data_IF_174192108504
#
_entry.id   IF_174192108504
#
_cell.length_a   1.000
_cell.length_b   1.000
_cell.length_c   1.000
_cell.angle_alpha   90.00
_cell.angle_beta   90.00
_cell.angle_gamma   90.00
#
_symmetry.space_group_name_H-M   'P 1'
#
loop_
_entity.id
_entity.type
_entity.pdbx_description
1 polymer ?
#
# COMPACT_ATOMS: atom_id res chain seq x y z
N UNK A 1 11.12 12.31 36.62
CA UNK A 1 12.74 11.94 36.96
C UNK A 1 12.80 12.04 35.40
N UNK A 2 13.16 12.83 34.51
CA UNK A 2 13.57 12.93 33.05
C UNK A 2 15.04 12.28 32.67
N UNK A 3 14.77 11.25 32.48
CA UNK A 3 16.39 10.51 31.72
C UNK A 3 15.83 11.17 30.44
N UNK A 4 16.88 12.06 30.43
CA UNK A 4 17.70 12.26 28.99
C UNK A 4 18.94 11.42 29.08
N UNK A 5 18.75 10.63 28.18
CA UNK A 5 19.96 9.60 28.13
C UNK A 5 21.31 10.28 27.67
N UNK A 6 22.61 9.76 28.41
CA UNK A 6 23.40 10.58 28.48
C UNK A 6 23.85 10.28 26.81
N UNK A 7 24.93 11.37 26.50
CA UNK A 7 25.22 10.75 24.75
C UNK A 7 26.24 9.99 24.75
N UNK A 8 26.82 9.44 25.47
CA UNK A 8 27.56 8.28 25.98
C UNK A 8 27.16 7.20 25.65
N UNK A 9 25.94 6.77 25.91
CA UNK A 9 25.20 5.54 26.13
C UNK A 9 24.83 5.44 24.43
N UNK A 10 24.00 6.22 23.88
CA UNK A 10 23.91 7.01 22.23
C UNK A 10 24.73 5.71 21.31
N UNK A 11 26.30 6.50 21.67
CA UNK A 11 27.68 5.88 21.39
C UNK A 11 27.66 4.21 21.78
N UNK A 12 27.04 3.66 21.92
CA UNK A 12 27.52 2.28 22.43
C UNK A 12 26.83 1.44 21.01
N UNK A 13 27.76 0.83 19.99
CA UNK A 13 27.67 0.18 19.12
C UNK A 13 26.74 -1.07 19.35
N UNK A 14 26.25 -1.64 21.13
CA UNK A 14 25.44 -2.44 20.67
C UNK A 14 23.67 -1.83 20.74
N UNK A 15 23.46 -0.76 20.67
CA UNK A 15 22.33 -0.36 21.02
C UNK A 15 21.36 -0.66 19.73
N UNK A 16 20.41 -1.29 19.30
CA UNK A 16 19.85 -1.40 18.19
C UNK A 16 19.44 -0.31 17.22
N UNK A 17 19.97 1.38 18.18
CA UNK A 17 19.51 2.74 17.38
C UNK A 17 20.66 3.62 17.07
N UNK A 18 22.01 2.82 17.48
CA UNK A 18 22.86 3.63 17.79
C UNK A 18 23.16 3.88 16.15
N UNK A 19 22.95 2.96 14.98
CA UNK A 19 23.02 3.64 13.70
C UNK A 19 22.21 5.07 13.46
N UNK A 20 21.34 5.64 13.78
CA UNK A 20 20.95 6.91 13.64
C UNK A 20 21.86 8.41 13.97
N UNK A 21 22.40 7.66 15.12
CA UNK A 21 23.24 8.71 15.87
C UNK A 21 24.63 8.91 14.64
N UNK A 22 24.50 8.59 13.70
CA UNK A 22 25.72 8.69 12.29
C UNK A 22 24.97 10.05 11.52
N UNK A 23 23.52 10.06 11.28
CA UNK A 23 22.56 10.58 10.64
C UNK A 23 22.43 12.24 11.06
N UNK A 24 22.02 13.32 10.11
CA UNK A 24 22.02 14.57 10.25
C UNK A 24 20.17 14.47 11.07
N UNK A 25 20.25 15.10 12.23
CA UNK A 25 18.78 14.91 13.37
C UNK A 25 17.86 14.96 12.58
N UNK A 26 18.30 15.68 11.39
CA UNK A 26 16.17 15.92 10.30
C UNK A 26 16.35 14.61 9.88
N UNK A 27 17.68 13.85 9.29
CA UNK A 27 17.00 12.70 8.49
C UNK A 27 16.78 11.40 9.59
N UNK A 28 17.73 11.53 10.67
CA UNK A 28 17.31 10.23 11.56
C UNK A 28 15.77 10.65 12.16
N UNK A 29 15.06 11.94 12.44
CA UNK A 29 13.94 12.00 12.96
C UNK A 29 12.68 11.12 11.66
N UNK A 30 13.20 11.69 10.06
CA UNK A 30 12.14 10.67 9.21
C UNK A 30 12.43 9.64 9.18
N UNK A 31 13.61 9.01 9.16
CA UNK A 31 13.74 8.03 9.11
C UNK A 31 12.95 6.97 10.49
N UNK A 32 12.72 7.53 11.61
CA UNK A 32 12.41 7.47 12.82
C UNK A 32 10.85 7.02 12.15
N UNK A 33 10.00 8.35 12.20
CA UNK A 33 8.54 8.35 11.48
C UNK A 33 8.42 7.27 10.60
N UNK A 34 9.21 6.92 9.67
CA UNK A 34 8.95 6.09 8.45
C UNK A 34 8.62 4.90 8.89
N UNK A 35 10.01 4.34 10.11
CA UNK A 35 9.65 3.21 10.49
C UNK A 35 8.26 2.99 11.37
N UNK A 36 8.12 3.89 12.48
CA UNK A 36 6.55 3.78 12.82
C UNK A 36 5.49 3.91 12.05
N UNK A 37 5.59 4.30 10.92
CA UNK A 37 4.45 3.77 9.86
C UNK A 37 4.64 2.71 9.20
N UNK A 38 5.95 2.09 8.63
CA UNK A 38 5.34 0.94 8.19
C UNK A 38 5.65 -0.19 9.31
N UNK A 39 5.35 -0.05 10.29
CA UNK A 39 5.41 -1.19 11.54
C UNK A 39 3.39 -1.07 11.89
N UNK A 40 3.05 0.01 11.52
CA UNK A 40 1.68 0.02 11.64
C UNK A 40 0.95 -0.51 11.09
N UNK A 41 1.20 0.51 9.64
CA UNK A 41 1.00 -0.73 8.60
C UNK A 41 1.26 -2.03 8.63
N UNK A 42 2.27 -2.40 8.22
CA UNK A 42 2.53 -4.01 8.96
C UNK A 42 1.64 -4.39 9.77
N UNK A 43 1.40 -4.16 10.79
CA UNK A 43 0.17 -4.36 12.12
C UNK A 43 -1.13 -4.74 11.63
N UNK A 44 -1.16 -3.60 10.73
CA UNK A 44 -2.54 -3.81 10.14
C UNK A 44 -2.89 -4.40 8.90
N UNK A 45 -1.81 -4.60 8.25
CA UNK A 45 -1.79 -5.13 6.92
C UNK A 45 -2.28 -7.17 7.75
N UNK A 46 -1.59 -7.39 8.67
CA UNK A 46 -1.26 -8.75 9.37
C UNK A 46 -3.14 -9.09 10.02
N UNK A 47 -3.13 -7.83 10.55
CA UNK A 47 -4.42 -7.84 11.31
C UNK A 47 -5.51 -7.98 10.47
N UNK A 48 -5.75 -7.47 9.05
CA UNK A 48 -6.52 -7.70 7.82
C UNK A 48 -6.51 -9.08 7.24
N UNK A 49 -5.57 -9.44 7.05
CA UNK A 49 -5.58 -11.04 6.45
C UNK A 49 -5.79 -12.00 7.89
N UNK A 50 -5.60 -11.77 9.16
CA UNK A 50 -6.32 -12.58 9.77
C UNK A 50 -7.85 -12.83 10.28
N UNK A 51 -8.39 -11.14 9.89
CA UNK A 51 -9.54 -11.35 9.82
C UNK A 51 -10.18 -12.25 8.69
N UNK A 52 -9.50 -12.19 7.54
CA UNK A 52 -10.21 -12.06 6.33
C UNK A 52 -9.46 -13.87 6.11
N UNK A 53 -8.91 -14.31 6.47
CA UNK A 53 -8.20 -15.87 6.25
C UNK A 53 -9.05 -16.77 5.73
N UNK A 54 -10.37 -16.88 6.30
CA UNK A 54 -11.47 -17.66 6.05
C UNK A 54 -11.92 -17.37 4.61
N UNK A 55 -12.34 -15.97 4.13
CA UNK A 55 -12.86 -15.86 2.81
C UNK A 55 -11.83 -15.89 1.69
N UNK A 56 -10.34 -15.13 2.23
CA UNK A 56 -8.93 -15.52 1.43
C UNK A 56 -8.88 -17.08 1.21
N UNK A 57 -9.12 -17.74 1.99
CA UNK A 57 -8.48 -19.23 1.74
C UNK A 57 -9.61 -20.05 0.84
N UNK A 58 -10.63 -19.79 0.78
CA UNK A 58 -12.26 -19.98 0.31
C UNK A 58 -12.11 -19.09 -1.46
N UNK A 59 -11.51 -18.30 -1.46
CA UNK A 59 -11.02 -17.29 -3.15
C UNK A 59 -10.20 -18.11 -3.14
N UNK A 60 -8.94 -18.85 -2.59
CA UNK A 60 -7.59 -19.26 -2.94
C UNK A 60 -7.59 -20.50 -3.54
N UNK A 61 -8.74 -21.26 -3.02
CA UNK A 61 -8.72 -22.85 -3.24
C UNK A 61 -10.25 -23.73 -3.31
N UNK A 62 -11.14 -22.50 -2.99
CA UNK A 62 -12.53 -23.21 -3.82
C UNK A 62 -13.09 -22.24 -4.93
N UNK A 63 -12.97 -21.51 -4.85
CA UNK A 63 -13.55 -20.80 -6.33
C UNK A 63 -12.40 -20.67 -7.42
N UNK A 64 -13.26 -20.49 -8.90
CA UNK A 64 -12.08 -20.99 -9.94
C UNK A 64 -11.40 -19.56 -10.20
N UNK A 65 -10.04 -19.54 -10.38
CA UNK A 65 -9.45 -18.35 -10.27
C UNK A 65 -9.87 -17.37 -11.48
N UNK A 66 -10.41 -16.41 -10.80
CA UNK A 66 -11.18 -15.22 -11.75
C UNK A 66 -10.01 -14.27 -11.24
N UNK A 67 -9.55 -13.44 -12.78
CA UNK A 67 -8.74 -12.03 -12.94
C UNK A 67 -8.35 -11.62 -11.81
N UNK A 68 -10.00 -10.74 -11.24
CA UNK A 68 -9.83 -10.35 -9.95
C UNK A 68 -9.43 -10.50 -9.05
N UNK A 69 -9.67 -11.82 -8.51
CA UNK A 69 -9.33 -12.67 -7.43
C UNK A 69 -7.90 -12.61 -7.42
N UNK A 70 -6.72 -12.99 -9.06
CA UNK A 70 -5.60 -13.45 -8.35
C UNK A 70 -5.11 -11.95 -8.48
N UNK A 71 -5.54 -10.86 -9.12
CA UNK A 71 -4.70 -9.46 -8.95
C UNK A 71 -5.20 -9.12 -7.23
N UNK A 72 -6.51 -9.81 -6.67
CA UNK A 72 -6.37 -9.58 -5.35
C UNK A 72 -5.17 -9.82 -4.51
N UNK A 73 -5.06 -11.38 -4.85
CA UNK A 73 -4.20 -12.12 -4.00
C UNK A 73 -2.67 -11.48 -4.27
N UNK A 74 -2.32 -11.07 -5.68
CA UNK A 74 -1.01 -10.37 -5.97
C UNK A 74 -0.43 -9.06 -5.15
N UNK A 75 -1.85 -8.28 -4.85
CA UNK A 75 -2.12 -7.11 -3.96
C UNK A 75 -1.31 -7.22 -2.79
N UNK A 76 -2.38 -8.02 -2.65
CA UNK A 76 -1.95 -8.63 -1.06
C UNK A 76 -0.74 -9.14 -0.52
N UNK A 77 -0.15 -10.11 -1.20
CA UNK A 77 1.45 -10.30 -1.21
C UNK A 77 2.28 -9.90 -1.18
N UNK A 78 2.53 -9.09 -2.38
CA UNK A 78 3.14 -7.50 -2.49
C UNK A 78 3.14 -6.52 -1.61
N UNK A 79 2.42 -5.92 -1.03
CA UNK A 79 1.81 -5.39 -0.01
C UNK A 79 2.78 -5.78 1.15
N UNK A 80 2.60 -7.59 1.63
CA UNK A 80 2.86 -7.36 2.69
C UNK A 80 4.41 -7.90 2.58
N UNK A 81 5.18 -8.37 1.28
CA UNK A 81 6.18 -8.40 0.82
C UNK A 81 7.25 -7.08 1.44
N UNK A 82 6.46 -6.06 0.77
CA UNK A 82 6.92 -4.93 0.63
C UNK A 82 7.20 -4.11 2.14
N UNK A 83 6.26 -4.38 3.09
CA UNK A 83 6.24 -3.92 4.11
C UNK A 83 7.26 -4.35 4.99
N UNK A 84 7.41 -5.83 5.19
CA UNK A 84 8.66 -6.46 5.78
C UNK A 84 9.84 -6.18 5.19
N UNK A 85 10.06 -6.14 3.75
CA UNK A 85 11.16 -5.86 3.15
C UNK A 85 12.04 -4.69 3.52
N UNK A 86 10.90 -3.10 4.16
CA UNK A 86 11.15 -2.06 4.04
C UNK A 86 11.73 -1.87 5.36
N UNK A 87 11.00 -2.74 6.53
CA UNK A 87 11.28 -2.31 7.95
C UNK A 87 12.64 -3.33 7.75
N UNK A 88 12.93 -4.80 7.26
CA UNK A 88 13.75 -5.55 7.47
C UNK A 88 15.44 -4.61 6.89
N UNK A 89 14.94 -3.82 5.67
CA UNK A 89 16.02 -3.35 4.93
C UNK A 89 16.94 -1.51 6.12
N UNK A 90 15.79 -1.06 6.97
CA UNK A 90 16.18 -0.05 7.56
C UNK A 90 16.62 -0.24 8.77
N UNK A 91 16.29 -1.64 9.29
CA UNK A 91 16.69 -2.03 11.04
C UNK A 91 17.61 -2.80 10.72
N UNK A 92 17.95 -3.39 9.73
CA UNK A 92 19.10 -4.63 9.78
C UNK A 92 20.21 -4.11 9.37
N UNK A 93 21.36 -4.59 9.64
CA UNK A 93 22.87 -4.26 9.03
C UNK A 93 23.25 -5.40 7.97
N UNK A 94 22.18 -5.47 7.38
CA UNK A 94 22.39 -5.88 5.64
C UNK A 94 23.95 -6.02 5.33
N UNK A 95 24.25 -4.45 4.76
CA UNK A 95 25.60 -4.39 4.05
C UNK A 95 24.95 -4.26 2.66
N UNK A 96 25.45 -4.11 1.29
CA UNK A 96 25.20 -4.02 -0.07
C UNK A 96 23.92 -3.51 -0.28
N UNK A 97 23.88 -2.17 0.33
CA UNK A 97 22.62 -1.24 -0.01
C UNK A 97 22.42 -1.00 -1.17
N UNK A 98 23.23 -0.82 -2.12
CA UNK A 98 23.19 -0.92 -3.19
C UNK A 98 22.59 -1.30 -3.81
N UNK A 99 22.62 -2.61 -3.83
CA UNK A 99 22.25 -3.93 -4.72
C UNK A 99 20.69 -4.49 -4.35
N UNK A 100 20.63 -4.46 -2.71
CA UNK A 100 19.37 -4.64 -2.17
C UNK A 100 18.14 -3.31 -2.29
N UNK A 101 18.80 -1.76 -2.39
CA UNK A 101 17.46 -0.60 -2.64
C UNK A 101 16.73 -0.89 -3.82
N UNK A 102 17.19 -2.33 -4.88
CA UNK A 102 16.49 -2.09 -6.01
C UNK A 102 15.03 -3.18 -5.69
N UNK A 103 14.88 -4.01 -4.85
CA UNK A 103 14.15 -4.80 -3.97
C UNK A 103 13.00 -4.04 -3.84
N UNK A 104 12.82 -2.80 -3.08
CA UNK A 104 11.46 -2.26 -2.60
C UNK A 104 10.96 -1.59 -4.38
N UNK A 105 11.77 -0.89 -4.78
CA UNK A 105 10.91 -0.50 -6.04
C UNK A 105 9.96 -1.46 -6.75
N UNK A 106 11.04 -2.46 -6.72
CA UNK A 106 10.11 -3.70 -7.38
C UNK A 106 8.76 -4.04 -6.75
N UNK A 107 8.59 -4.26 -5.58
CA UNK A 107 7.82 -5.02 -4.69
C UNK A 107 6.49 -3.74 -4.99
N UNK A 108 6.82 -2.48 -4.74
CA UNK A 108 5.67 -1.44 -4.82
C UNK A 108 5.20 -0.86 -5.99
N UNK A 109 6.32 -1.44 -7.59
CA UNK A 109 5.58 -1.48 -8.48
C UNK A 109 4.36 -2.35 -9.27
N UNK A 110 4.49 -3.71 -8.29
CA UNK A 110 3.65 -4.48 -7.98
C UNK A 110 2.51 -4.29 -7.70
N UNK A 111 2.78 -3.61 -6.39
CA UNK A 111 1.56 -3.98 -5.67
C UNK A 111 0.78 -3.12 -5.75
N UNK A 112 1.70 -1.73 -5.63
CA UNK A 112 0.50 -0.26 -5.97
C UNK A 112 -0.40 -0.56 -7.30
N UNK A 113 0.06 -0.63 -8.62
CA UNK A 113 -0.58 -1.19 -9.50
C UNK A 113 -1.78 -2.23 -9.62
N UNK A 114 -1.58 -3.36 -8.76
CA UNK A 114 -2.58 -4.42 -8.86
C UNK A 114 -3.58 -3.82 -7.87
N UNK A 115 -3.22 -2.73 -6.69
CA UNK A 115 -4.06 -2.27 -5.80
C UNK A 115 -4.79 -1.75 -6.48
N UNK A 116 -4.65 -0.96 -7.60
CA UNK A 116 -5.59 -0.02 -8.17
C UNK A 116 -5.95 -0.37 -9.52
N UNK A 117 -5.91 -1.47 -9.83
CA UNK A 117 -6.23 -2.23 -10.84
C UNK A 117 -7.94 -2.89 -10.24
N UNK A 118 -7.90 -3.03 -9.19
CA UNK A 118 -8.65 -3.64 -8.05
C UNK A 118 -10.29 -2.79 -7.88
N UNK A 119 -9.71 -1.42 -7.82
CA UNK A 119 -10.71 -0.39 -7.86
C UNK A 119 -10.58 -0.31 -9.08
N UNK A 120 -9.80 -0.37 -10.52
CA UNK A 120 -10.81 0.00 -11.46
C UNK A 120 -11.71 -1.29 -11.62
N UNK A 121 -11.53 -2.85 -11.39
CA UNK A 121 -12.57 -3.83 -11.32
C UNK A 121 -14.01 -3.14 -10.92
N UNK A 122 -13.76 -2.77 -9.59
CA UNK A 122 -15.46 -2.28 -8.95
C UNK A 122 -15.65 -0.90 -9.63
N UNK A 123 -14.69 -0.23 -10.36
CA UNK A 123 -15.75 1.04 -10.98
C UNK A 123 -15.95 0.37 -12.69
N UNK A 124 -15.34 -0.73 -13.10
CA UNK A 124 -15.89 -0.75 -14.42
C UNK A 124 -16.90 -1.99 -14.24
N UNK A 125 -17.35 -2.64 -13.33
CA UNK A 125 -18.31 -3.64 -12.75
C UNK A 125 -19.64 -2.29 -12.58
N UNK A 126 -19.25 -1.66 -12.17
CA UNK A 126 -20.04 -0.42 -11.65
C UNK A 126 -21.12 0.94 -13.28
N UNK A 127 -19.72 0.55 -14.33
CA UNK A 127 -20.27 1.41 -14.88
C UNK A 127 -20.23 0.77 -16.27
N UNK A 128 -20.98 -0.75 -16.38
CA UNK A 128 -20.56 -1.76 -17.12
C UNK A 128 -21.31 -1.17 -18.30
N UNK A 129 -22.19 -0.49 -18.70
CA UNK A 129 -22.77 0.47 -19.86
C UNK A 129 -22.61 1.12 -20.42
N UNK A 130 -21.29 2.22 -19.88
CA UNK A 130 -20.81 2.95 -20.20
C UNK A 130 -19.55 3.42 -20.66
N UNK A 131 -19.06 2.67 -21.62
CA UNK A 131 -17.30 2.40 -22.36
C UNK A 131 -16.54 3.59 -22.05
N UNK A 132 -16.75 5.02 -22.13
CA UNK A 132 -15.77 6.31 -22.19
C UNK A 132 -15.55 6.46 -20.54
N UNK A 133 -16.16 6.00 -19.42
CA UNK A 133 -16.32 5.99 -17.96
C UNK A 133 -14.63 5.15 -18.04
N UNK A 134 -15.67 3.79 -18.09
CA UNK A 134 -14.43 2.61 -18.18
C UNK A 134 -12.86 3.29 -19.09
N UNK A 135 -12.90 3.52 -19.56
CA UNK A 135 -11.73 3.61 -20.69
C UNK A 135 -10.90 4.78 -19.94
N UNK A 136 -11.45 5.92 -19.48
CA UNK A 136 -10.96 7.23 -18.53
C UNK A 136 -10.15 6.21 -17.61
N UNK A 137 -10.64 5.83 -16.97
CA UNK A 137 -10.55 5.00 -15.68
C UNK A 137 -9.21 3.65 -15.97
N UNK A 138 -9.54 3.67 -17.04
CA UNK A 138 -8.35 2.09 -17.84
C UNK A 138 -6.67 2.88 -17.92
N UNK A 139 -7.02 4.00 -18.67
CA UNK A 139 -5.92 5.16 -18.91
C UNK A 139 -5.29 5.60 -17.75
N UNK A 140 -6.31 5.90 -16.68
CA UNK A 140 -5.29 6.26 -15.17
C UNK A 140 -5.11 5.52 -14.44
N UNK A 141 -5.44 4.33 -14.48
CA UNK A 141 -4.58 3.51 -14.04
C UNK A 141 -3.28 2.84 -14.99
N UNK A 142 -3.25 2.56 -16.05
CA UNK A 142 -1.75 2.88 -17.31
C UNK A 142 -0.76 3.85 -16.48
N UNK A 143 -1.31 4.98 -16.06
CA UNK A 143 -0.66 6.38 -15.90
C UNK A 143 0.04 6.30 -14.33
N UNK A 144 -0.61 4.97 -13.59
CA UNK A 144 -0.13 5.01 -11.97
C UNK A 144 0.77 4.34 -12.55
N UNK A 145 0.70 2.71 -13.41
CA UNK A 145 1.69 1.97 -13.64
C UNK A 145 3.15 2.54 -14.37
N UNK A 146 2.84 3.14 -15.49
CA UNK A 146 4.09 4.06 -16.05
C UNK A 146 4.26 5.07 -14.76
N UNK A 147 3.87 5.93 -14.06
CA UNK A 147 4.64 6.46 -13.25
C UNK A 147 5.46 5.48 -12.06
N UNK A 148 4.72 4.31 -11.56
CA UNK A 148 5.45 3.68 -10.58
C UNK A 148 6.40 2.80 -11.22
N UNK A 149 6.64 2.66 -12.59
CA UNK A 149 7.57 1.95 -13.02
C UNK A 149 9.15 3.00 -13.13
N UNK A 150 8.77 4.41 -12.66
CA UNK A 150 10.06 5.29 -12.64
C UNK A 150 11.06 4.91 -11.21
N UNK A 151 10.27 4.32 -10.78
CA UNK A 151 10.59 4.45 -8.87
C UNK A 151 11.78 3.57 -9.29
N UNK A 152 11.80 2.28 -9.87
CA UNK A 152 13.26 1.22 -10.36
C UNK A 152 14.36 1.69 -10.73
N UNK A 153 14.49 2.73 -11.36
CA UNK A 153 15.67 3.06 -12.03
C UNK A 153 15.98 4.65 -10.94
N UNK A 154 14.89 5.23 -10.24
CA UNK A 154 14.80 5.98 -8.99
C UNK A 154 15.46 6.32 -8.38
N UNK A 155 15.51 5.17 -7.32
CA UNK A 155 15.39 5.11 -6.06
C UNK A 155 17.34 4.17 -5.58
N UNK A 156 18.22 4.72 -5.40
CA UNK A 156 19.66 4.38 -4.91
C UNK A 156 19.50 4.19 -3.29
N UNK A 157 20.35 2.88 -2.91
CA UNK A 157 20.49 2.76 -1.41
C UNK A 157 21.98 2.56 -1.27
N UNK A 158 22.40 3.07 -0.24
CA UNK A 158 23.54 3.41 0.35
C UNK A 158 23.85 3.37 2.31
N UNK A 159 25.06 3.11 2.05
CA UNK A 159 25.69 1.95 3.63
C UNK A 159 26.03 3.55 4.10
N UNK A 160 25.14 3.49 5.94
CA UNK A 160 25.44 4.69 6.75
C UNK A 160 26.90 4.36 7.45
N UNK A 161 27.80 5.81 6.72
CA UNK A 161 28.86 5.83 7.12
C UNK A 161 29.76 4.52 6.66
N UNK A 162 30.46 4.05 7.97
CA UNK A 162 31.26 2.85 8.53
C UNK A 162 30.18 1.47 8.90
N UNK A 163 28.93 1.94 9.31
CA UNK A 163 28.09 0.98 9.93
C UNK A 163 27.62 -0.08 8.58
N UNK A 164 26.91 -0.89 8.31
CA UNK A 164 26.48 -2.36 7.87
C UNK A 164 24.86 -1.87 7.71
N UNK A 165 24.64 -0.32 8.21
CA UNK A 165 22.76 -0.19 7.57
C UNK A 165 22.98 0.71 6.46
N UNK A 166 21.77 0.25 5.67
CA UNK A 166 21.23 0.63 4.77
C UNK A 166 20.51 2.37 4.67
N UNK A 167 20.62 3.12 4.21
CA UNK A 167 19.51 4.18 4.13
C UNK A 167 19.48 4.06 2.94
N UNK A 168 17.73 4.86 2.49
CA UNK A 168 17.54 5.00 1.08
C UNK A 168 18.19 6.51 0.65
N UNK A 169 19.10 6.45 -0.25
CA UNK A 169 19.69 7.46 -0.44
C UNK A 169 18.85 8.61 -1.45
N UNK A 170 19.85 8.73 -2.84
CA UNK A 170 19.69 9.86 -3.76
C UNK A 170 17.75 9.17 -4.25
N UNK A 171 16.94 9.81 -3.86
CA UNK A 171 15.60 9.89 -4.45
C UNK A 171 15.60 11.12 -5.52
N UNK A 172 15.23 10.39 -6.89
CA UNK A 172 15.42 11.33 -7.91
C UNK A 172 14.11 12.21 -8.11
N UNK A 173 13.65 13.41 -8.16
CA UNK A 173 12.23 14.40 -8.25
C UNK A 173 11.36 13.61 -9.05
N UNK A 174 11.38 13.17 -9.70
CA UNK A 174 10.04 12.63 -10.47
C UNK A 174 9.59 11.66 -10.35
N UNK A 175 10.04 10.71 -8.83
CA UNK A 175 9.63 9.54 -7.89
C UNK A 175 8.48 10.10 -7.68
N UNK A 176 8.33 11.52 -7.21
CA UNK A 176 7.23 11.91 -7.20
C UNK A 176 6.01 12.08 -7.80
N UNK A 177 6.16 11.93 -9.17
CA UNK A 177 4.89 11.65 -10.45
C UNK A 177 4.22 10.48 -10.17
N UNK A 178 4.92 9.32 -9.20
CA UNK A 178 4.49 7.90 -8.89
C UNK A 178 3.19 8.19 -7.89
N UNK A 179 3.49 8.98 -7.22
CA UNK A 179 2.68 9.14 -5.98
C UNK A 179 1.48 10.17 -6.12
N UNK A 180 1.59 11.25 -7.22
CA UNK A 180 0.74 11.97 -7.35
C UNK A 180 -0.17 11.45 -8.37
N UNK A 181 0.40 10.68 -8.99
CA UNK A 181 -0.70 9.93 -10.11
C UNK A 181 -1.60 9.30 -9.37
N UNK A 182 -0.84 8.54 -8.45
CA UNK A 182 -1.51 7.53 -7.42
C UNK A 182 -2.61 7.88 -7.05
N UNK A 183 -2.43 9.25 -5.96
CA UNK A 183 -3.61 10.16 -4.95
C UNK A 183 -4.16 10.74 -6.26
N UNK A 184 -4.48 11.08 -7.21
CA UNK A 184 -5.34 11.58 -8.40
C UNK A 184 -6.06 10.32 -8.73
N UNK A 185 -5.70 9.19 -9.00
CA UNK A 185 -6.70 7.76 -9.19
C UNK A 185 -7.53 7.25 -8.55
N UNK A 186 -7.23 7.77 -7.25
CA UNK A 186 -7.14 7.04 -6.05
C UNK A 186 -8.50 8.17 -5.68
N UNK A 187 -8.34 9.83 -5.17
CA UNK A 187 -9.26 10.40 -5.65
C UNK A 187 -10.60 10.79 -6.05
N UNK A 188 -10.28 10.61 -7.43
CA UNK A 188 -11.01 9.99 -8.53
C UNK A 188 -12.09 9.38 -8.53
N UNK A 189 -11.67 7.82 -8.02
CA UNK A 189 -12.20 6.62 -7.82
C UNK A 189 -13.14 6.70 -6.42
N UNK A 190 -12.69 7.24 -5.14
CA UNK A 190 -13.41 7.18 -4.24
C UNK A 190 -14.48 8.73 -4.28
N UNK A 191 -14.30 9.68 -4.88
CA UNK A 191 -15.61 10.31 -5.44
C UNK A 191 -16.48 10.13 -6.28
N UNK A 192 -16.28 8.72 -7.10
CA UNK A 192 -17.28 8.25 -7.64
C UNK A 192 -17.76 7.42 -7.49
N UNK A 193 -17.35 6.52 -6.36
CA UNK A 193 -18.13 5.65 -5.55
C UNK A 193 -19.14 6.49 -4.46
N UNK A 194 -18.79 7.37 -4.02
CA UNK A 194 -19.46 8.19 -3.34
C UNK A 194 -20.64 9.17 -3.67
N UNK A 195 -20.62 9.76 -5.27
CA UNK A 195 -21.67 9.98 -5.88
C UNK A 195 -22.66 9.15 -6.09
N UNK A 196 -21.94 7.75 -6.35
CA UNK A 196 -23.15 7.10 -6.44
C UNK A 196 -23.63 6.52 -5.51
N UNK A 197 -23.01 5.98 -4.02
CA UNK A 197 -23.28 5.92 -2.93
C UNK A 197 -24.50 6.76 -2.48
N UNK A 198 -24.60 8.13 -2.78
CA UNK A 198 -25.65 9.48 -2.47
C UNK A 198 -26.92 8.83 -4.00
N UNK A 199 -26.78 8.25 -4.72
CA UNK A 199 -27.48 8.06 -5.70
C UNK A 199 -28.52 6.88 -5.42
N UNK A 200 -27.56 5.75 -4.89
CA UNK A 200 -28.57 4.54 -4.18
C UNK A 200 -29.54 4.63 -3.31
N UNK A 201 -29.90 5.75 -2.11
CA UNK A 201 -31.36 5.75 -1.59
C UNK A 201 -32.06 6.92 -2.42
N UNK A 202 -31.30 7.98 -3.12
CA UNK A 202 -32.39 8.37 -4.10
C UNK A 202 -33.37 7.72 -5.11
N UNK A 203 -32.56 6.13 -5.70
CA UNK A 203 -33.03 5.30 -6.78
C UNK A 203 -33.92 4.48 -6.17
N UNK A 204 -33.46 3.74 -4.47
CA UNK A 204 -34.49 3.23 -3.63
C UNK A 204 -35.68 4.03 -3.51
N UNK A 205 -35.46 5.46 -3.13
CA UNK A 205 -36.66 5.87 -2.54
C UNK A 205 -38.02 6.15 -3.93
N UNK A 206 -37.23 6.56 -5.48
CA UNK A 206 -37.91 6.83 -6.47
C UNK A 206 -38.39 5.01 -7.40
N UNK A 207 -37.60 4.41 -7.08
CA UNK A 207 -37.93 2.94 -7.61
C UNK A 207 -38.25 1.75 -6.93
N UNK A 208 -39.68 1.42 -6.82
CA UNK A 208 -40.27 0.20 -6.64
C UNK A 208 -38.98 -1.01 -7.22
N UNK A 209 -38.67 -2.01 -6.55
CA UNK A 209 -37.83 -3.31 -6.48
C UNK A 209 -36.68 -3.32 -6.16
N UNK A 210 -36.24 -3.65 -5.12
CA UNK A 210 -35.10 -4.27 -4.81
C UNK A 210 -34.44 -5.37 -5.68
N UNK A 211 -33.36 -5.51 -6.08
CA UNK A 211 -32.70 -6.76 -6.69
C UNK A 211 -32.29 -7.60 -5.28
N UNK A 212 -32.24 -9.11 -5.25
CA UNK A 212 -32.28 -9.71 -4.40
C UNK A 212 -30.41 -9.77 -3.95
N UNK A 213 -30.15 -8.94 -4.50
CA UNK A 213 -28.32 -8.28 -3.73
C UNK A 213 -28.48 -7.38 -2.85
N UNK A 214 -29.55 -6.40 -3.06
CA UNK A 214 -29.56 -5.57 -1.56
C UNK A 214 -30.09 -5.95 -0.41
N UNK A 215 -30.98 -6.90 -0.85
CA UNK A 215 -31.66 -7.82 0.48
C UNK A 215 -30.47 -8.77 1.27
N UNK A 216 -29.40 -9.14 0.46
CA UNK A 216 -28.18 -10.48 0.77
C UNK A 216 -27.10 -9.34 1.65
N UNK A 217 -26.82 -8.11 1.19
CA UNK A 217 -26.21 -6.87 1.29
C UNK A 217 -26.60 -6.79 2.98
N UNK A 218 -27.85 -6.30 3.55
CA UNK A 218 -28.45 -5.71 4.73
C UNK A 218 -28.70 -6.84 5.25
N UNK A 219 -28.58 -8.58 5.19
CA UNK A 219 -28.96 -9.73 5.97
C UNK A 219 -27.08 -9.76 6.39
N UNK A 220 -26.02 -9.81 5.31
CA UNK A 220 -24.73 -10.03 6.36
C UNK A 220 -24.28 -8.63 6.78
N UNK A 221 -24.91 -7.30 7.06
CA UNK A 221 -24.72 -6.42 8.05
C UNK A 221 -24.85 -6.34 9.26
N UNK A 222 -25.90 -7.48 9.31
CA UNK A 222 -26.65 -7.51 10.49
C UNK A 222 -25.98 -8.55 11.56
N UNK A 223 -25.40 -9.65 10.92
CA UNK A 223 -24.83 -10.65 11.83
C UNK A 223 -23.24 -10.41 12.40
N UNK A 224 -22.86 -9.00 12.27
CA UNK A 224 -21.56 -8.15 13.07
C UNK A 224 -22.04 -8.01 14.07
N UNK A 225 -22.87 -8.15 14.59
CA UNK A 225 -23.66 -7.10 15.85
C UNK A 225 -24.13 -8.31 16.84
N UNK A 226 -24.79 -9.03 16.46
CA UNK A 226 -24.98 -10.35 17.48
C UNK A 226 -23.85 -11.21 17.77
#
# INVERSE_FOLDING_TARGET
MSITPTLSSILDASHPLAYLAYLPPDVAYQVTIALYVLVAALSIQIWDILNNVHEDYRILMKRPASFPNIVYCVSRIFTLAYLLYAIIYETTPIGNCEKLSQVGPWLICIAIPSTSLLFFFRVHAMYNRHKYVSGFFFLMWLAVLGGNLTNVPGVAGFNIGLTKHCLNGTLKPYISVGIIMQFVNDSLIGMEEEMKLKDVPRVIVFKKNLPAFTKALLWDGQAYYL
#
